data_IF_145175852294
#
_entry.id   IF_145175852294
#
_cell.length_a   1.000
_cell.length_b   1.000
_cell.length_c   1.000
_cell.angle_alpha   90.00
_cell.angle_beta   90.00
_cell.angle_gamma   90.00
#
_symmetry.space_group_name_H-M   'P 1'
#
loop_
_entity.id
_entity.type
_entity.pdbx_description
1 polymer ?
2 non-polymer ?
3 non-polymer ?
4 non-polymer ?
5 water ?
#
# COMPACT_ATOMS: atom_id res chain seq x y z
N UNK A 6 -10.54 12.95 -3.51
CA UNK A 6 -9.44 12.42 -2.63
C UNK A 6 -8.27 11.90 -3.48
N UNK A 7 -7.05 12.14 -3.00
CA UNK A 7 -5.85 11.53 -3.60
C UNK A 7 -5.58 10.20 -2.93
N UNK A 8 -5.20 9.21 -3.72
CA UNK A 8 -4.83 7.90 -3.20
C UNK A 8 -3.41 7.64 -3.60
N UNK A 9 -2.62 7.12 -2.68
CA UNK A 9 -1.19 6.99 -2.88
C UNK A 9 -0.82 5.53 -2.92
N UNK A 10 -0.02 5.13 -3.91
CA UNK A 10 0.39 3.73 -4.10
C UNK A 10 1.84 3.51 -4.46
N UNK A 11 2.68 4.52 -4.18
CA UNK A 11 4.13 4.43 -4.43
C UNK A 11 4.90 4.69 -3.16
N UNK A 12 6.19 4.36 -3.13
CA UNK A 12 6.98 4.54 -1.93
C UNK A 12 6.41 3.79 -0.74
N UNK A 13 5.98 2.56 -0.98
CA UNK A 13 5.24 1.82 0.05
C UNK A 13 6.03 1.32 1.23
N UNK A 14 7.31 0.97 1.07
CA UNK A 14 8.11 0.61 2.23
C UNK A 14 8.25 1.80 3.16
N UNK A 15 8.57 2.96 2.63
CA UNK A 15 8.67 4.16 3.44
C UNK A 15 7.34 4.56 4.08
N UNK A 16 6.28 4.55 3.29
CA UNK A 16 4.96 4.92 3.75
C UNK A 16 4.49 3.99 4.90
N UNK A 17 4.74 2.69 4.75
CA UNK A 17 4.31 1.71 5.74
C UNK A 17 5.14 1.83 7.02
N UNK A 18 6.44 2.08 6.88
CA UNK A 18 7.32 2.30 8.03
C UNK A 18 6.80 3.47 8.87
N UNK A 19 6.50 4.58 8.21
CA UNK A 19 6.04 5.77 8.92
C UNK A 19 4.68 5.52 9.57
N UNK A 20 3.82 4.77 8.89
CA UNK A 20 2.46 4.54 9.38
C UNK A 20 2.48 3.64 10.59
N UNK A 21 3.30 2.60 10.57
CA UNK A 21 3.36 1.63 11.65
C UNK A 21 3.94 2.28 12.92
N UNK A 22 4.97 3.10 12.75
CA UNK A 22 5.54 3.83 13.88
C UNK A 22 4.53 4.79 14.46
N UNK A 23 3.76 5.46 13.61
CA UNK A 23 2.74 6.39 14.09
C UNK A 23 1.58 5.69 14.81
N UNK A 24 1.08 4.59 14.25
CA UNK A 24 0.07 3.78 14.91
C UNK A 24 0.51 3.26 16.28
N UNK A 25 1.69 2.65 16.34
CA UNK A 25 2.20 2.03 17.59
C UNK A 25 2.36 3.05 18.68
N UNK A 26 2.98 4.17 18.33
CA UNK A 26 3.13 5.25 19.29
C UNK A 26 1.82 5.82 19.78
N UNK A 27 0.83 5.98 18.90
CA UNK A 27 -0.49 6.46 19.34
C UNK A 27 -1.25 5.42 20.16
N UNK A 28 -1.07 4.15 19.84
CA UNK A 28 -1.77 3.08 20.51
C UNK A 28 -1.44 2.94 22.01
N UNK A 29 -0.20 3.21 22.43
CA UNK A 29 0.10 3.22 23.88
C UNK A 29 0.41 4.61 24.46
N UNK A 30 -0.07 5.63 23.78
CA UNK A 30 0.03 7.02 24.24
C UNK A 30 -0.88 7.38 25.41
N UNK A 31 -1.87 6.55 25.71
CA UNK A 31 -2.85 6.89 26.71
C UNK A 31 -3.92 7.86 26.20
N UNK A 32 -3.91 8.14 24.90
CA UNK A 32 -4.83 9.11 24.32
C UNK A 32 -6.00 8.41 23.66
N UNK A 33 -7.20 8.98 23.75
CA UNK A 33 -8.32 8.50 22.94
C UNK A 33 -8.16 9.02 21.52
N UNK A 34 -8.94 8.50 20.58
CA UNK A 34 -8.88 9.00 19.22
C UNK A 34 -9.21 10.51 19.18
N UNK A 35 -10.19 10.96 19.96
CA UNK A 35 -10.44 12.40 20.09
C UNK A 35 -9.21 13.23 20.55
N UNK A 36 -8.56 12.78 21.61
CA UNK A 36 -7.40 13.50 22.17
C UNK A 36 -6.22 13.38 21.23
N UNK A 37 -6.11 12.23 20.55
CA UNK A 37 -5.10 12.06 19.53
C UNK A 37 -5.26 13.09 18.40
N UNK A 38 -6.49 13.31 17.96
CA UNK A 38 -6.77 14.25 16.89
C UNK A 38 -6.43 15.66 17.35
N UNK A 39 -6.72 15.95 18.61
CA UNK A 39 -6.41 17.26 19.21
C UNK A 39 -4.92 17.53 19.22
N UNK A 40 -4.14 16.52 19.61
CA UNK A 40 -2.68 16.62 19.64
C UNK A 40 -2.08 16.79 18.25
N UNK A 41 -2.54 16.00 17.29
CA UNK A 41 -2.04 16.09 15.93
C UNK A 41 -2.62 17.25 15.13
N UNK A 42 -3.69 17.88 15.62
CA UNK A 42 -4.34 18.95 14.88
C UNK A 42 -5.00 18.48 13.60
N UNK A 43 -5.57 17.28 13.65
CA UNK A 43 -6.36 16.75 12.53
C UNK A 43 -7.75 16.37 13.01
N UNK A 44 -8.61 15.91 12.11
CA UNK A 44 -9.96 15.53 12.49
C UNK A 44 -10.00 14.11 13.01
N UNK A 45 -11.04 13.79 13.76
CA UNK A 45 -11.21 12.43 14.26
C UNK A 45 -11.34 11.39 13.13
N UNK A 46 -12.11 11.69 12.05
CA UNK A 46 -12.10 10.76 10.91
C UNK A 46 -10.70 10.51 10.32
N UNK A 47 -9.81 11.49 10.38
CA UNK A 47 -8.43 11.29 9.94
C UNK A 47 -7.67 10.32 10.86
N UNK A 48 -7.78 10.52 12.17
CA UNK A 48 -7.26 9.52 13.12
C UNK A 48 -7.84 8.10 12.91
N UNK A 49 -9.15 8.01 12.71
CA UNK A 49 -9.77 6.72 12.47
C UNK A 49 -9.12 6.01 11.28
N UNK A 50 -8.99 6.72 10.16
CA UNK A 50 -8.40 6.18 8.93
C UNK A 50 -6.96 5.71 9.18
N UNK A 51 -6.20 6.46 9.98
CA UNK A 51 -4.83 6.09 10.30
C UNK A 51 -4.82 4.78 11.09
N UNK A 52 -5.67 4.70 12.11
CA UNK A 52 -5.64 3.56 13.03
C UNK A 52 -6.21 2.31 12.34
N UNK A 53 -7.13 2.52 11.40
CA UNK A 53 -7.62 1.46 10.55
C UNK A 53 -6.65 1.06 9.42
N UNK A 54 -5.54 1.77 9.29
CA UNK A 54 -4.52 1.42 8.31
C UNK A 54 -4.90 1.68 6.87
N UNK A 55 -5.67 2.73 6.65
CA UNK A 55 -6.01 3.15 5.30
C UNK A 55 -4.84 3.94 4.72
N UNK A 56 -3.75 3.23 4.44
CA UNK A 56 -2.45 3.81 4.09
C UNK A 56 -2.48 4.65 2.80
N UNK A 57 -3.40 4.32 1.88
CA UNK A 57 -3.56 4.98 0.61
C UNK A 57 -4.00 6.44 0.74
N UNK A 58 -4.64 6.79 1.85
CA UNK A 58 -5.12 8.15 2.10
C UNK A 58 -4.08 9.12 2.65
N UNK A 59 -2.87 8.63 2.91
CA UNK A 59 -1.87 9.42 3.59
C UNK A 59 -0.61 9.65 2.76
N UNK A 60 -0.36 10.93 2.42
CA UNK A 60 0.85 11.37 1.72
C UNK A 60 2.04 11.32 2.67
N UNK A 61 3.26 11.35 2.12
CA UNK A 61 4.43 11.21 2.97
C UNK A 61 4.56 12.43 3.85
N UNK A 62 4.17 13.58 3.33
CA UNK A 62 4.26 14.77 4.16
C UNK A 62 3.28 14.76 5.33
N UNK A 63 2.06 14.24 5.13
CA UNK A 63 1.11 14.20 6.24
C UNK A 63 1.62 13.25 7.33
N UNK A 64 2.12 12.09 6.94
CA UNK A 64 2.72 11.17 7.90
C UNK A 64 3.90 11.76 8.66
N UNK A 65 4.77 12.47 7.95
CA UNK A 65 5.92 13.12 8.58
C UNK A 65 5.46 14.26 9.49
N UNK A 66 4.43 15.01 9.07
CA UNK A 66 3.82 16.06 9.93
C UNK A 66 3.44 15.47 11.30
N UNK A 67 2.81 14.31 11.28
CA UNK A 67 2.20 13.72 12.47
C UNK A 67 3.24 13.06 13.32
N UNK A 68 4.21 12.42 12.69
CA UNK A 68 5.38 11.85 13.41
C UNK A 68 6.09 12.96 14.21
N UNK A 69 6.28 14.13 13.59
CA UNK A 69 6.91 15.25 14.28
C UNK A 69 6.06 15.90 15.36
N UNK A 70 4.76 15.96 15.14
CA UNK A 70 3.83 16.42 16.18
C UNK A 70 3.88 15.59 17.47
N UNK A 71 4.19 14.30 17.34
CA UNK A 71 4.28 13.42 18.52
C UNK A 71 5.69 13.36 19.09
N UNK A 72 6.60 14.14 18.54
CA UNK A 72 7.90 14.35 19.12
C UNK A 72 9.00 13.46 18.60
N UNK A 73 8.74 12.75 17.51
CA UNK A 73 9.78 11.97 16.86
C UNK A 73 10.49 12.80 15.78
N UNK A 74 11.71 12.36 15.44
CA UNK A 74 12.57 12.99 14.44
C UNK A 74 12.68 12.05 13.24
N UNK A 75 12.54 12.57 12.03
CA UNK A 75 12.69 11.79 10.81
C UNK A 75 13.95 12.29 10.13
N UNK A 76 14.85 11.37 9.81
CA UNK A 76 16.10 11.66 9.13
C UNK A 76 16.09 10.92 7.80
N UNK A 77 16.55 11.57 6.74
CA UNK A 77 16.59 10.93 5.43
C UNK A 77 18.02 10.61 5.06
N UNK A 78 18.20 9.49 4.38
CA UNK A 78 19.48 9.18 3.76
C UNK A 78 19.23 8.90 2.28
N UNK A 79 19.99 9.55 1.41
CA UNK A 79 19.80 9.38 -0.03
C UNK A 79 20.97 8.60 -0.60
N UNK A 80 20.66 7.54 -1.34
CA UNK A 80 21.71 6.61 -1.80
C UNK A 80 21.66 6.48 -3.31
N UNK A 81 22.84 6.47 -3.94
CA UNK A 81 22.98 6.55 -5.40
C UNK A 81 23.53 5.25 -5.97
N UNK B 6 -13.68 -5.46 -23.82
CA UNK B 6 -12.60 -5.98 -22.91
C UNK B 6 -11.42 -6.56 -23.70
N UNK B 7 -10.21 -6.19 -23.28
CA UNK B 7 -8.99 -6.66 -23.94
C UNK B 7 -8.53 -7.99 -23.38
N UNK B 8 -8.00 -8.86 -24.25
CA UNK B 8 -7.44 -10.14 -23.81
C UNK B 8 -6.03 -10.30 -24.35
N UNK B 9 -5.08 -10.58 -23.46
CA UNK B 9 -3.71 -10.82 -23.88
C UNK B 9 -3.53 -12.25 -24.42
N UNK B 10 -2.54 -12.45 -25.28
CA UNK B 10 -2.28 -13.76 -25.91
C UNK B 10 -0.83 -14.22 -25.88
N UNK B 11 0.07 -13.34 -25.45
CA UNK B 11 1.50 -13.59 -25.50
C UNK B 11 2.12 -13.14 -24.17
N UNK B 12 3.39 -13.46 -23.97
CA UNK B 12 4.07 -13.29 -22.68
C UNK B 12 3.25 -13.94 -21.54
N UNK B 13 2.62 -15.07 -21.83
CA UNK B 13 1.65 -15.64 -20.88
C UNK B 13 2.37 -16.27 -19.71
N UNK B 14 3.58 -16.77 -19.93
CA UNK B 14 4.33 -17.36 -18.79
C UNK B 14 4.73 -16.25 -17.80
N UNK B 15 5.19 -15.12 -18.30
CA UNK B 15 5.60 -14.00 -17.43
C UNK B 15 4.39 -13.39 -16.70
N UNK B 16 3.26 -13.29 -17.37
CA UNK B 16 2.03 -12.85 -16.71
C UNK B 16 1.63 -13.75 -15.55
N UNK B 17 1.73 -15.06 -15.76
CA UNK B 17 1.41 -16.07 -14.76
C UNK B 17 2.35 -15.98 -13.57
N UNK B 18 3.65 -15.86 -13.84
CA UNK B 18 4.67 -15.69 -12.80
C UNK B 18 4.38 -14.50 -11.89
N UNK B 19 4.08 -13.36 -12.51
CA UNK B 19 3.84 -12.13 -11.73
C UNK B 19 2.50 -12.19 -10.99
N UNK B 20 1.48 -12.74 -11.63
CA UNK B 20 0.20 -12.92 -10.97
C UNK B 20 0.29 -13.86 -9.77
N UNK B 21 1.01 -14.96 -9.90
CA UNK B 21 1.21 -15.90 -8.78
C UNK B 21 1.89 -15.20 -7.59
N UNK B 22 2.91 -14.40 -7.86
CA UNK B 22 3.56 -13.62 -6.77
C UNK B 22 2.50 -12.79 -6.01
N UNK B 23 1.64 -12.10 -6.74
CA UNK B 23 0.58 -11.31 -6.15
C UNK B 23 -0.43 -12.13 -5.38
N UNK B 24 -0.83 -13.26 -5.94
CA UNK B 24 -1.77 -14.14 -5.31
C UNK B 24 -1.26 -14.59 -3.95
N UNK B 25 -0.02 -15.04 -3.93
CA UNK B 25 0.56 -15.61 -2.73
C UNK B 25 0.77 -14.57 -1.64
N UNK B 26 1.18 -13.37 -2.02
CA UNK B 26 1.39 -12.30 -1.04
C UNK B 26 0.11 -11.78 -0.45
N UNK B 27 -0.93 -11.73 -1.29
CA UNK B 27 -2.27 -11.34 -0.83
C UNK B 27 -2.95 -12.38 0.04
N UNK B 28 -2.77 -13.66 -0.26
CA UNK B 28 -3.35 -14.75 0.54
C UNK B 28 -2.99 -14.81 2.02
N UNK B 29 -1.79 -14.40 2.43
CA UNK B 29 -1.50 -14.34 3.88
C UNK B 29 -1.26 -12.93 4.43
N UNK B 30 -1.83 -11.95 3.75
CA UNK B 30 -1.68 -10.57 4.13
C UNK B 30 -2.55 -10.19 5.31
N UNK B 31 -3.54 -11.02 5.63
CA UNK B 31 -4.58 -10.66 6.58
C UNK B 31 -5.64 -9.71 6.04
N UNK B 32 -5.76 -9.59 4.72
CA UNK B 32 -6.71 -8.68 4.05
C UNK B 32 -7.84 -9.44 3.36
N UNK B 33 -9.04 -8.87 3.38
CA UNK B 33 -10.16 -9.40 2.59
C UNK B 33 -10.03 -8.89 1.16
N UNK B 34 -10.86 -9.38 0.24
CA UNK B 34 -10.86 -8.86 -1.13
C UNK B 34 -11.14 -7.36 -1.11
N UNK B 35 -12.11 -6.93 -0.31
CA UNK B 35 -12.40 -5.50 -0.15
C UNK B 35 -11.14 -4.71 0.27
N UNK B 36 -10.48 -5.18 1.31
CA UNK B 36 -9.32 -4.47 1.83
C UNK B 36 -8.13 -4.50 0.87
N UNK B 37 -7.94 -5.62 0.18
CA UNK B 37 -6.88 -5.75 -0.81
C UNK B 37 -7.09 -4.76 -1.96
N UNK B 38 -8.35 -4.56 -2.32
CA UNK B 38 -8.66 -3.66 -3.43
C UNK B 38 -8.29 -2.23 -3.05
N UNK B 39 -8.57 -1.86 -1.81
CA UNK B 39 -8.22 -0.52 -1.30
C UNK B 39 -6.71 -0.33 -1.31
N UNK B 40 -6.00 -1.31 -0.77
CA UNK B 40 -4.53 -1.35 -0.82
C UNK B 40 -3.96 -1.23 -2.22
N UNK B 41 -4.51 -2.00 -3.16
CA UNK B 41 -3.98 -1.97 -4.52
C UNK B 41 -4.48 -0.79 -5.32
N UNK B 42 -5.59 -0.19 -4.91
CA UNK B 42 -6.17 0.90 -5.65
C UNK B 42 -6.95 0.45 -6.88
N UNK B 43 -7.55 -0.74 -6.81
CA UNK B 43 -8.33 -1.30 -7.92
C UNK B 43 -9.73 -1.61 -7.40
N UNK B 44 -10.64 -1.92 -8.31
CA UNK B 44 -11.96 -2.28 -7.88
C UNK B 44 -11.96 -3.70 -7.35
N UNK B 45 -13.01 -4.06 -6.63
CA UNK B 45 -13.11 -5.40 -6.08
C UNK B 45 -13.22 -6.50 -7.18
N UNK B 46 -13.95 -6.24 -8.28
CA UNK B 46 -13.92 -7.17 -9.42
C UNK B 46 -12.51 -7.36 -10.01
N UNK B 47 -11.71 -6.29 -10.03
CA UNK B 47 -10.33 -6.43 -10.46
C UNK B 47 -9.57 -7.39 -9.54
N UNK B 48 -9.73 -7.26 -8.23
CA UNK B 48 -9.10 -8.21 -7.26
C UNK B 48 -9.62 -9.64 -7.43
N UNK B 49 -10.92 -9.76 -7.67
CA UNK B 49 -11.53 -11.02 -8.03
C UNK B 49 -10.85 -11.64 -9.24
N UNK B 50 -10.67 -10.87 -10.31
CA UNK B 50 -9.95 -11.34 -11.51
C UNK B 50 -8.52 -11.85 -11.22
N UNK B 51 -7.81 -11.15 -10.34
CA UNK B 51 -6.49 -11.55 -9.89
C UNK B 51 -6.47 -12.86 -9.13
N UNK B 52 -7.34 -12.99 -8.13
CA UNK B 52 -7.38 -14.19 -7.29
C UNK B 52 -7.88 -15.42 -8.08
N UNK B 53 -8.72 -15.18 -9.07
CA UNK B 53 -9.18 -16.24 -9.96
C UNK B 53 -8.21 -16.57 -11.12
N UNK B 54 -7.08 -15.88 -11.19
CA UNK B 54 -6.00 -16.20 -12.13
C UNK B 54 -6.32 -15.91 -13.58
N UNK B 55 -7.05 -14.83 -13.84
CA UNK B 55 -7.40 -14.47 -15.20
C UNK B 55 -6.29 -13.66 -15.85
N UNK B 56 -5.16 -14.31 -16.14
CA UNK B 56 -3.95 -13.60 -16.61
C UNK B 56 -4.10 -12.80 -17.88
N UNK B 57 -5.03 -13.20 -18.75
CA UNK B 57 -5.22 -12.53 -20.02
C UNK B 57 -5.79 -11.12 -19.85
N UNK B 58 -6.26 -10.80 -18.65
CA UNK B 58 -6.79 -9.45 -18.35
C UNK B 58 -5.76 -8.49 -17.78
N UNK B 59 -4.53 -8.97 -17.56
CA UNK B 59 -3.50 -8.18 -16.88
C UNK B 59 -2.29 -7.88 -17.75
N UNK B 60 -2.04 -6.60 -17.98
CA UNK B 60 -0.85 -6.15 -18.66
C UNK B 60 0.33 -6.29 -17.71
N UNK B 61 1.50 -6.35 -18.29
CA UNK B 61 2.72 -6.37 -17.51
C UNK B 61 2.89 -5.08 -16.71
N UNK B 62 2.43 -3.96 -17.25
CA UNK B 62 2.34 -2.69 -16.51
C UNK B 62 1.53 -2.86 -15.19
N UNK B 63 0.28 -3.30 -15.30
CA UNK B 63 -0.59 -3.50 -14.13
C UNK B 63 0.03 -4.41 -13.09
N UNK B 64 0.62 -5.51 -13.53
CA UNK B 64 1.20 -6.50 -12.64
C UNK B 64 2.42 -6.00 -11.91
N UNK B 65 3.35 -5.37 -12.64
CA UNK B 65 4.50 -4.79 -12.02
C UNK B 65 4.11 -3.67 -11.08
N UNK B 66 3.18 -2.85 -11.50
CA UNK B 66 2.76 -1.73 -10.63
C UNK B 66 2.10 -2.25 -9.36
N UNK B 67 1.31 -3.32 -9.46
CA UNK B 67 0.69 -3.87 -8.23
C UNK B 67 1.67 -4.49 -7.30
N UNK B 68 2.68 -5.15 -7.85
CA UNK B 68 3.76 -5.74 -7.07
C UNK B 68 4.56 -4.65 -6.31
N UNK B 69 4.94 -3.56 -6.99
CA UNK B 69 5.58 -2.43 -6.30
C UNK B 69 4.68 -1.76 -5.24
N UNK B 70 3.38 -1.67 -5.51
CA UNK B 70 2.43 -1.06 -4.57
C UNK B 70 2.23 -1.88 -3.27
N UNK B 71 2.72 -3.12 -3.24
CA UNK B 71 2.70 -3.91 -1.99
C UNK B 71 4.11 -4.01 -1.39
N UNK B 72 5.05 -3.21 -1.89
CA UNK B 72 6.35 -3.05 -1.30
C UNK B 72 7.39 -4.05 -1.72
N UNK B 73 7.17 -4.79 -2.81
CA UNK B 73 8.20 -5.71 -3.31
C UNK B 73 9.07 -4.99 -4.34
N UNK B 74 10.33 -5.35 -4.44
CA UNK B 74 11.26 -4.72 -5.37
C UNK B 74 11.25 -5.52 -6.65
N UNK B 75 11.16 -4.85 -7.80
CA UNK B 75 11.15 -5.52 -9.10
C UNK B 75 12.39 -5.10 -9.85
N UNK B 76 13.18 -6.07 -10.33
CA UNK B 76 14.37 -5.80 -11.13
C UNK B 76 14.19 -6.51 -12.46
N UNK B 77 14.46 -5.80 -13.54
CA UNK B 77 14.37 -6.39 -14.87
C UNK B 77 15.79 -6.62 -15.36
N UNK B 78 16.05 -7.86 -15.78
CA UNK B 78 17.32 -8.23 -16.33
C UNK B 78 17.15 -8.63 -17.78
N UNK B 79 17.93 -7.97 -18.64
CA UNK B 79 17.89 -8.16 -20.08
C UNK B 79 19.20 -8.81 -20.53
N UNK B 80 19.07 -9.86 -21.34
CA UNK B 80 20.20 -10.66 -21.82
C UNK B 80 20.08 -10.78 -23.34
N UNK B 81 21.20 -10.81 -24.05
CA UNK B 81 21.15 -11.02 -25.51
C UNK B 81 21.29 -12.50 -25.84
X LIG C 1 3.08 9.90 21.98
X LIG C 1 2.00 9.88 21.05
X LIG C 1 2.81 10.94 23.07
X LIG C 1 2.90 10.31 24.35
X LIG D 1 2.52 -9.22 -26.49
X LIG D 1 2.44 -9.73 -25.34
X LIG D 1 3.56 -9.44 -27.15
X LIG D 1 1.47 -8.35 -27.14
X LIG D 1 0.09 -8.37 -26.49
X LIG D 1 0.17 -7.67 -25.22
X LIG D 1 -0.94 -7.65 -27.38
X LIG D 1 -2.32 -8.00 -26.87
X LIG D 1 -2.65 -7.61 -25.74
X LIG D 1 -3.14 -8.70 -27.53
X LIG D 1 -0.43 -9.78 -26.29
X LIG D 1 -0.69 -10.22 -25.14
X LIG D 1 -0.62 -10.53 -27.29
X LIG E 1 8.38 -15.39 -27.32
X LIG E 1 8.56 -14.12 -27.93
X LIG E 1 7.35 -15.35 -26.18
X LIG E 1 7.31 -14.07 -25.58
X LIG E 1 5.95 -15.72 -26.67
X LIG E 1 4.98 -15.02 -25.91
X LIG F 1 1.00 -7.52 4.03
X LIG F 1 0.09 -7.13 5.03
X LIG F 1 0.64 -6.87 2.68
X LIG F 1 1.30 -5.62 2.58
X LIG F 1 1.06 -7.75 1.50
X LIG F 1 0.05 -7.86 0.52
#
# INVERSE_FOLDING_TARGET
XGSDKIHHHHHHMKMRSQLLIVLQEHLRNSGLTQFKAAELLGVTQPRVSDLMRGKIDLFSLESLIDMITSIGLKVEINIKDAA
XGSDKIHHHHHHMKMRSQLLIVLQEHLRNSGLTQFKAAELLGVTQPRVSDLMRGKIDLFSLESLIDMITSIGLKVEINIKDAA
EDO C1 O1 C2 O2
CIT C1 O1 O2 C2 C3 O7 C4 C5 O3 O4 C6 O5 O6
GOL C1 O1 C2 O2 C3 O3
GOL C1 O1 C2 O2 C3 O3
#
